data_IF_914392478700
#
_entry.id   IF_914392478700
#
_cell.length_a   1.000
_cell.length_b   1.000
_cell.length_c   1.000
_cell.angle_alpha   90.00
_cell.angle_beta   90.00
_cell.angle_gamma   90.00
#
_symmetry.space_group_name_H-M   'P 1'
#
loop_
_entity.id
_entity.type
_entity.pdbx_description
1 polymer ?
2 non-polymer ?
3 non-polymer ?
4 non-polymer ?
5 non-polymer ?
6 non-polymer ?
7 water ?
#
# COMPACT_ATOMS: atom_id res chain seq x y z
N UNK A 3 -14.28 -26.19 1.40
CA UNK A 3 -14.57 -24.78 1.23
C UNK A 3 -16.06 -24.45 1.36
N UNK A 4 -16.44 -23.95 2.53
CA UNK A 4 -17.85 -23.78 2.88
C UNK A 4 -18.42 -22.44 2.45
N UNK A 5 -19.59 -22.50 1.82
CA UNK A 5 -20.39 -21.33 1.48
C UNK A 5 -21.81 -21.69 1.82
N UNK A 6 -22.59 -20.74 2.35
CA UNK A 6 -22.22 -19.37 2.71
C UNK A 6 -21.15 -19.29 3.79
N UNK A 7 -20.51 -18.13 3.89
CA UNK A 7 -19.61 -17.85 5.00
C UNK A 7 -19.79 -16.39 5.44
N UNK A 8 -19.38 -16.11 6.66
CA UNK A 8 -19.50 -14.78 7.24
C UNK A 8 -18.14 -14.12 7.23
N UNK A 9 -18.13 -12.86 6.79
CA UNK A 9 -16.93 -12.04 6.77
C UNK A 9 -17.06 -10.94 7.82
N UNK A 10 -16.03 -10.78 8.63
CA UNK A 10 -16.00 -9.72 9.63
C UNK A 10 -15.42 -8.43 9.05
N UNK A 11 -16.28 -7.41 8.96
CA UNK A 11 -15.92 -6.10 8.40
C UNK A 11 -15.16 -5.25 9.41
N UNK A 12 -14.40 -4.27 8.91
CA UNK A 12 -13.56 -3.45 9.76
C UNK A 12 -14.34 -2.57 10.73
N UNK A 13 -15.64 -2.41 10.50
CA UNK A 13 -16.47 -1.57 11.39
C UNK A 13 -17.22 -2.40 12.43
N UNK A 14 -16.86 -3.67 12.53
CA UNK A 14 -17.48 -4.56 13.48
C UNK A 14 -18.72 -5.27 12.95
N UNK A 15 -19.24 -4.80 11.82
CA UNK A 15 -20.38 -5.47 11.19
C UNK A 15 -19.92 -6.77 10.54
N UNK A 16 -20.89 -7.56 10.11
CA UNK A 16 -20.61 -8.78 9.36
C UNK A 16 -21.36 -8.80 8.03
N UNK A 17 -20.82 -9.53 7.08
CA UNK A 17 -21.47 -9.72 5.78
C UNK A 17 -21.49 -11.19 5.47
N UNK A 18 -22.67 -11.72 5.17
CA UNK A 18 -22.74 -13.10 4.71
C UNK A 18 -22.55 -13.15 3.20
N UNK A 19 -21.55 -13.92 2.80
CA UNK A 19 -21.29 -14.14 1.39
C UNK A 19 -21.87 -15.50 1.03
N UNK A 20 -22.95 -15.48 0.25
CA UNK A 20 -23.77 -16.67 0.01
C UNK A 20 -23.07 -17.74 -0.83
N UNK A 21 -22.24 -17.29 -1.76
CA UNK A 21 -21.57 -18.18 -2.70
C UNK A 21 -20.17 -17.64 -3.00
N UNK A 22 -19.25 -18.51 -3.41
CA UNK A 22 -17.90 -18.05 -3.75
C UNK A 22 -17.97 -16.95 -4.80
N UNK A 23 -17.43 -15.78 -4.49
CA UNK A 23 -17.46 -14.68 -5.45
C UNK A 23 -16.74 -15.00 -6.75
N UNK A 24 -17.42 -14.70 -7.86
CA UNK A 24 -16.82 -14.86 -9.19
C UNK A 24 -16.78 -13.54 -9.99
N UNK A 25 -17.44 -12.51 -9.47
CA UNK A 25 -17.50 -11.22 -10.19
C UNK A 25 -17.32 -10.13 -9.17
N UNK A 26 -16.07 -9.86 -8.82
CA UNK A 26 -15.77 -8.94 -7.73
C UNK A 26 -15.58 -7.51 -8.24
N UNK A 27 -16.23 -6.56 -7.58
CA UNK A 27 -16.13 -5.15 -7.95
C UNK A 27 -15.44 -4.40 -6.81
N UNK A 28 -14.33 -3.74 -7.13
CA UNK A 28 -13.63 -2.98 -6.10
C UNK A 28 -13.97 -1.51 -6.16
N UNK A 29 -14.38 -0.96 -5.02
CA UNK A 29 -14.65 0.48 -4.94
C UNK A 29 -13.46 1.29 -4.44
N UNK A 30 -12.34 0.60 -4.17
CA UNK A 30 -11.14 1.24 -3.62
C UNK A 30 -9.91 0.86 -4.44
N UNK A 31 -9.39 1.82 -5.18
CA UNK A 31 -8.24 1.58 -6.04
C UNK A 31 -7.07 0.94 -5.26
N UNK A 32 -6.88 1.33 -4.00
CA UNK A 32 -5.82 0.71 -3.20
C UNK A 32 -5.98 -0.80 -3.09
N UNK A 33 -7.21 -1.26 -2.90
CA UNK A 33 -7.41 -2.68 -2.64
C UNK A 33 -7.26 -3.49 -3.91
N UNK A 34 -7.48 -2.87 -5.06
CA UNK A 34 -7.45 -3.60 -6.33
C UNK A 34 -6.10 -4.29 -6.61
N UNK A 35 -5.01 -3.63 -6.25
CA UNK A 35 -3.71 -4.24 -6.41
C UNK A 35 -3.57 -5.59 -5.70
N UNK A 36 -4.15 -5.70 -4.51
CA UNK A 36 -4.05 -6.93 -3.76
C UNK A 36 -5.01 -8.00 -4.29
N UNK A 37 -6.18 -7.56 -4.76
CA UNK A 37 -7.06 -8.50 -5.46
C UNK A 37 -6.34 -9.09 -6.67
N UNK A 38 -5.67 -8.25 -7.45
CA UNK A 38 -4.88 -8.77 -8.58
C UNK A 38 -3.73 -9.70 -8.13
N UNK A 39 -3.12 -9.36 -7.01
CA UNK A 39 -1.99 -10.12 -6.47
C UNK A 39 -2.35 -11.58 -6.21
N UNK A 40 -3.56 -11.82 -5.72
CA UNK A 40 -4.01 -13.18 -5.40
C UNK A 40 -4.85 -13.80 -6.51
N UNK A 41 -4.84 -13.17 -7.68
CA UNK A 41 -5.61 -13.64 -8.84
C UNK A 41 -7.10 -13.76 -8.56
N UNK A 42 -7.64 -12.84 -7.77
CA UNK A 42 -9.08 -12.84 -7.53
C UNK A 42 -9.79 -12.31 -8.78
N UNK A 43 -11.00 -12.79 -9.03
CA UNK A 43 -11.73 -12.40 -10.23
C UNK A 43 -12.37 -11.02 -10.09
N UNK A 44 -11.50 -10.02 -9.97
CA UNK A 44 -11.95 -8.63 -9.91
C UNK A 44 -12.23 -8.17 -11.34
N UNK A 45 -13.46 -7.73 -11.55
CA UNK A 45 -13.89 -7.47 -12.91
C UNK A 45 -14.07 -5.97 -13.21
N UNK A 46 -13.91 -5.14 -12.18
CA UNK A 46 -14.08 -3.70 -12.32
C UNK A 46 -13.52 -3.04 -11.08
N UNK A 47 -12.96 -1.85 -11.24
CA UNK A 47 -12.39 -1.13 -10.11
C UNK A 47 -12.55 0.36 -10.27
N UNK A 48 -12.95 1.02 -9.18
CA UNK A 48 -12.84 2.48 -9.12
C UNK A 48 -11.37 2.91 -9.19
N UNK A 49 -11.15 4.19 -9.41
CA UNK A 49 -9.82 4.72 -9.67
C UNK A 49 -9.39 5.77 -8.64
N UNK A 50 -8.20 6.32 -8.81
CA UNK A 50 -7.79 7.48 -8.00
C UNK A 50 -8.72 8.69 -8.27
N UNK A 51 -8.56 9.78 -7.51
CA UNK A 51 -9.35 10.99 -7.75
C UNK A 51 -9.08 11.53 -9.16
N UNK A 52 -7.88 11.22 -9.67
CA UNK A 52 -7.46 11.63 -11.01
C UNK A 52 -7.82 10.63 -12.13
N UNK A 53 -8.70 9.69 -11.81
CA UNK A 53 -9.18 8.73 -12.80
C UNK A 53 -8.11 7.79 -13.34
N UNK A 54 -7.16 7.39 -12.48
CA UNK A 54 -6.13 6.47 -12.92
C UNK A 54 -6.10 5.21 -12.06
N UNK A 55 -5.59 4.14 -12.67
CA UNK A 55 -5.16 2.95 -11.95
C UNK A 55 -3.71 3.14 -11.52
N UNK A 56 -3.30 2.52 -10.41
CA UNK A 56 -1.88 2.61 -10.01
C UNK A 56 -1.00 1.96 -11.04
N UNK A 57 0.10 2.62 -11.38
CA UNK A 57 0.93 2.20 -12.51
C UNK A 57 1.59 0.83 -12.33
N UNK A 58 1.86 0.46 -11.09
CA UNK A 58 2.48 -0.84 -10.86
C UNK A 58 1.65 -2.02 -11.38
N UNK A 59 0.33 -1.85 -11.47
CA UNK A 59 -0.56 -2.93 -11.91
C UNK A 59 -1.52 -2.57 -13.05
N UNK A 60 -1.44 -1.34 -13.54
CA UNK A 60 -2.34 -0.89 -14.60
C UNK A 60 -2.37 -1.83 -15.80
N UNK A 61 -1.19 -2.19 -16.31
CA UNK A 61 -1.15 -3.01 -17.52
C UNK A 61 -1.74 -4.40 -17.28
N UNK A 62 -1.50 -4.97 -16.09
CA UNK A 62 -2.12 -6.23 -15.72
C UNK A 62 -3.64 -6.11 -15.62
N UNK A 63 -4.14 -5.02 -15.03
CA UNK A 63 -5.57 -4.80 -14.95
C UNK A 63 -6.18 -4.73 -16.36
N UNK A 64 -5.53 -3.99 -17.26
CA UNK A 64 -6.00 -3.91 -18.64
C UNK A 64 -5.98 -5.27 -19.33
N UNK A 65 -4.91 -6.04 -19.12
CA UNK A 65 -4.84 -7.38 -19.70
C UNK A 65 -5.98 -8.28 -19.22
N UNK A 66 -6.33 -8.17 -17.93
CA UNK A 66 -7.38 -8.99 -17.34
C UNK A 66 -8.78 -8.38 -17.54
N UNK A 67 -8.84 -7.30 -18.30
CA UNK A 67 -10.10 -6.66 -18.65
C UNK A 67 -10.84 -6.13 -17.43
N UNK A 68 -10.09 -5.61 -16.46
CA UNK A 68 -10.70 -4.98 -15.30
C UNK A 68 -11.22 -3.61 -15.73
N UNK A 69 -12.54 -3.43 -15.74
CA UNK A 69 -13.13 -2.18 -16.19
C UNK A 69 -12.83 -1.04 -15.23
N UNK A 70 -12.37 0.09 -15.76
CA UNK A 70 -12.14 1.25 -14.89
C UNK A 70 -13.45 1.99 -14.66
N UNK A 71 -13.80 2.12 -13.39
CA UNK A 71 -15.04 2.79 -12.99
C UNK A 71 -14.77 4.25 -12.64
N UNK A 72 -15.48 4.75 -11.64
CA UNK A 72 -15.44 6.18 -11.28
C UNK A 72 -14.16 6.56 -10.56
N UNK A 73 -13.80 7.85 -10.60
CA UNK A 73 -12.69 8.32 -9.77
C UNK A 73 -13.19 8.40 -8.35
N UNK A 74 -12.33 8.05 -7.40
CA UNK A 74 -12.64 8.14 -5.97
C UNK A 74 -13.48 9.36 -5.64
N UNK A 75 -14.53 9.14 -4.86
CA UNK A 75 -15.36 10.21 -4.33
C UNK A 75 -16.76 10.24 -4.89
N UNK A 76 -16.96 9.68 -6.07
CA UNK A 76 -18.23 9.77 -6.77
C UNK A 76 -18.83 8.41 -7.20
N UNK A 77 -19.37 7.63 -6.26
CA UNK A 77 -19.80 6.26 -6.61
C UNK A 77 -20.92 6.28 -7.66
N UNK A 78 -20.72 5.57 -8.77
CA UNK A 78 -21.72 5.48 -9.84
C UNK A 78 -22.52 4.20 -9.65
N UNK A 79 -23.69 4.32 -9.03
CA UNK A 79 -24.48 3.12 -8.72
C UNK A 79 -24.97 2.41 -9.98
N UNK A 80 -25.30 3.16 -11.03
CA UNK A 80 -25.74 2.54 -12.27
C UNK A 80 -24.65 1.59 -12.77
N UNK A 81 -23.42 2.04 -12.72
CA UNK A 81 -22.32 1.23 -13.20
C UNK A 81 -22.18 -0.05 -12.37
N UNK A 82 -22.39 0.06 -11.06
CA UNK A 82 -22.33 -1.14 -10.20
C UNK A 82 -23.43 -2.14 -10.59
N UNK A 83 -24.67 -1.66 -10.74
CA UNK A 83 -25.78 -2.51 -11.17
C UNK A 83 -25.45 -3.21 -12.49
N UNK A 84 -24.92 -2.47 -13.45
CA UNK A 84 -24.69 -3.06 -14.77
C UNK A 84 -23.59 -4.13 -14.75
N UNK A 85 -22.59 -3.94 -13.91
CA UNK A 85 -21.52 -4.93 -13.79
C UNK A 85 -22.01 -6.24 -13.16
N UNK A 86 -23.16 -6.20 -12.49
CA UNK A 86 -23.72 -7.36 -11.79
C UNK A 86 -22.69 -8.13 -10.96
N UNK A 87 -22.10 -7.45 -9.99
CA UNK A 87 -21.08 -8.11 -9.16
C UNK A 87 -21.72 -9.04 -8.14
N UNK A 88 -20.94 -9.98 -7.62
CA UNK A 88 -21.39 -10.80 -6.49
C UNK A 88 -20.57 -10.55 -5.22
N UNK A 89 -19.67 -9.59 -5.29
CA UNK A 89 -18.99 -9.10 -4.09
C UNK A 89 -18.52 -7.68 -4.38
N UNK A 90 -18.77 -6.77 -3.45
CA UNK A 90 -18.31 -5.39 -3.59
C UNK A 90 -17.36 -5.09 -2.43
N UNK A 91 -16.17 -4.58 -2.74
CA UNK A 91 -15.16 -4.32 -1.72
C UNK A 91 -14.97 -2.84 -1.47
N UNK A 92 -14.97 -2.47 -0.19
CA UNK A 92 -14.91 -1.08 0.25
C UNK A 92 -13.78 -0.90 1.25
N UNK A 93 -13.11 0.24 1.21
CA UNK A 93 -12.06 0.55 2.17
C UNK A 93 -12.58 1.41 3.28
N UNK A 94 -11.94 1.28 4.44
CA UNK A 94 -12.36 1.94 5.68
C UNK A 94 -11.97 3.41 5.76
N UNK A 95 -10.78 3.73 5.28
CA UNK A 95 -10.23 5.10 5.38
C UNK A 95 -9.24 5.38 4.27
N UNK A 96 -9.28 6.59 3.74
CA UNK A 96 -8.45 6.95 2.60
C UNK A 96 -9.30 7.68 1.58
N UNK A 97 -8.67 8.33 0.62
CA UNK A 97 -9.44 9.06 -0.41
C UNK A 97 -10.39 8.15 -1.20
N UNK A 98 -10.07 6.87 -1.26
CA UNK A 98 -10.82 5.87 -2.03
C UNK A 98 -11.90 5.16 -1.20
N UNK A 99 -12.16 5.64 0.01
CA UNK A 99 -13.18 5.03 0.86
C UNK A 99 -14.61 5.36 0.44
N UNK A 100 -15.41 4.32 0.21
CA UNK A 100 -16.85 4.49 0.00
C UNK A 100 -17.65 3.99 1.21
N UNK A 101 -17.07 4.12 2.41
CA UNK A 101 -17.68 3.60 3.62
C UNK A 101 -19.12 4.05 3.80
N UNK A 102 -19.40 5.33 3.53
CA UNK A 102 -20.75 5.87 3.77
C UNK A 102 -21.78 5.38 2.75
N UNK A 103 -21.32 4.80 1.67
CA UNK A 103 -22.20 4.29 0.62
C UNK A 103 -22.51 2.80 0.78
N UNK A 104 -22.03 2.20 1.87
CA UNK A 104 -22.25 0.76 2.06
C UNK A 104 -23.73 0.30 1.99
N UNK A 105 -24.65 1.01 2.67
CA UNK A 105 -26.05 0.58 2.58
C UNK A 105 -26.58 0.58 1.15
N UNK A 106 -26.18 1.54 0.32
CA UNK A 106 -26.63 1.55 -1.07
C UNK A 106 -26.01 0.41 -1.85
N UNK A 107 -24.73 0.10 -1.57
CA UNK A 107 -24.03 -0.94 -2.28
C UNK A 107 -24.52 -2.34 -1.87
N UNK A 108 -24.78 -2.52 -0.58
CA UNK A 108 -25.25 -3.82 -0.08
C UNK A 108 -26.61 -4.19 -0.68
N UNK A 109 -27.37 -3.18 -1.12
CA UNK A 109 -28.64 -3.44 -1.80
C UNK A 109 -28.42 -4.14 -3.13
N UNK A 110 -27.19 -4.01 -3.65
CA UNK A 110 -26.84 -4.57 -4.95
C UNK A 110 -26.18 -5.95 -4.88
N UNK A 111 -25.24 -6.09 -3.96
CA UNK A 111 -24.51 -7.35 -3.75
C UNK A 111 -23.86 -7.35 -2.37
N UNK A 112 -23.47 -8.55 -1.90
CA UNK A 112 -22.74 -8.62 -0.63
C UNK A 112 -21.57 -7.66 -0.64
N UNK A 113 -21.49 -6.80 0.36
CA UNK A 113 -20.49 -5.73 0.41
C UNK A 113 -19.64 -5.88 1.67
N UNK A 114 -18.32 -5.89 1.49
CA UNK A 114 -17.39 -6.03 2.61
C UNK A 114 -16.50 -4.80 2.76
N UNK A 115 -16.01 -4.60 3.98
CA UNK A 115 -15.27 -3.40 4.36
C UNK A 115 -13.95 -3.81 5.05
N UNK A 116 -12.84 -3.35 4.47
CA UNK A 116 -11.49 -3.68 4.94
C UNK A 116 -10.70 -2.39 5.14
N UNK A 117 -9.75 -2.44 6.07
CA UNK A 117 -8.87 -1.30 6.32
C UNK A 117 -7.47 -1.69 5.92
N UNK A 118 -6.96 -1.06 4.87
CA UNK A 118 -5.62 -1.35 4.38
C UNK A 118 -4.56 -0.51 5.08
N UNK A 119 -4.98 0.43 5.94
CA UNK A 119 -4.05 1.41 6.47
C UNK A 119 -3.15 0.91 7.60
N UNK A 120 -3.48 -0.22 8.20
CA UNK A 120 -2.70 -0.69 9.35
C UNK A 120 -2.33 -2.16 9.23
N UNK A 121 -2.29 -2.65 8.00
CA UNK A 121 -1.79 -4.01 7.84
C UNK A 121 -0.89 -4.12 6.63
N UNK A 122 -0.06 -5.14 6.63
CA UNK A 122 0.80 -5.42 5.50
C UNK A 122 -0.06 -5.76 4.28
N UNK A 123 0.51 -5.71 3.09
CA UNK A 123 -0.25 -6.21 1.94
C UNK A 123 -0.59 -7.69 2.13
N UNK A 124 0.31 -8.45 2.75
CA UNK A 124 0.07 -9.86 2.98
C UNK A 124 -1.16 -10.09 3.85
N UNK A 125 -1.29 -9.31 4.92
CA UNK A 125 -2.44 -9.48 5.79
C UNK A 125 -3.73 -9.10 5.08
N UNK A 126 -3.69 -8.06 4.26
CA UNK A 126 -4.84 -7.70 3.47
C UNK A 126 -5.16 -8.83 2.47
N UNK A 127 -4.13 -9.39 1.85
CA UNK A 127 -4.34 -10.51 0.92
C UNK A 127 -5.00 -11.70 1.62
N UNK A 128 -4.54 -12.01 2.83
CA UNK A 128 -5.14 -13.10 3.60
C UNK A 128 -6.60 -12.82 3.91
N UNK A 129 -6.89 -11.57 4.29
CA UNK A 129 -8.24 -11.19 4.63
C UNK A 129 -9.15 -11.38 3.40
N UNK A 130 -8.66 -10.92 2.25
CA UNK A 130 -9.41 -11.04 1.00
C UNK A 130 -9.48 -12.49 0.51
N UNK A 131 -8.44 -13.28 0.82
CA UNK A 131 -8.46 -14.70 0.50
C UNK A 131 -9.63 -15.38 1.18
N UNK A 132 -9.86 -15.03 2.44
CA UNK A 132 -10.96 -15.62 3.21
C UNK A 132 -12.33 -15.17 2.69
N UNK A 133 -12.41 -13.96 2.13
CA UNK A 133 -13.67 -13.49 1.56
C UNK A 133 -13.99 -14.14 0.22
N UNK A 134 -12.95 -14.58 -0.50
CA UNK A 134 -13.14 -15.01 -1.88
C UNK A 134 -12.91 -16.51 -2.09
N UNK A 135 -12.54 -17.22 -1.03
CA UNK A 135 -12.25 -18.64 -1.14
C UNK A 135 -10.94 -18.88 -1.87
N UNK A 136 -10.03 -17.91 -1.78
CA UNK A 136 -8.77 -18.00 -2.49
C UNK A 136 -7.61 -18.13 -1.50
N UNK A 137 -7.87 -18.84 -0.40
CA UNK A 137 -6.85 -19.06 0.62
C UNK A 137 -5.60 -19.75 0.07
N UNK A 138 -5.78 -20.71 -0.84
CA UNK A 138 -4.65 -21.41 -1.43
C UNK A 138 -3.77 -20.43 -2.17
N UNK A 139 -4.40 -19.63 -3.02
CA UNK A 139 -3.68 -18.65 -3.83
C UNK A 139 -2.99 -17.64 -2.95
N UNK A 140 -3.69 -17.11 -1.96
CA UNK A 140 -3.12 -16.07 -1.12
C UNK A 140 -1.95 -16.65 -0.34
N UNK A 141 -2.13 -17.82 0.25
CA UNK A 141 -1.08 -18.40 1.06
C UNK A 141 0.18 -18.66 0.24
N UNK A 142 0.00 -19.17 -0.98
CA UNK A 142 1.11 -19.46 -1.88
C UNK A 142 1.84 -18.17 -2.25
N UNK A 143 1.06 -17.17 -2.65
CA UNK A 143 1.63 -15.86 -3.02
C UNK A 143 2.45 -15.24 -1.90
N UNK A 144 1.88 -15.25 -0.70
CA UNK A 144 2.53 -14.70 0.49
C UNK A 144 3.80 -15.49 0.82
N UNK A 145 3.69 -16.81 0.80
CA UNK A 145 4.83 -17.63 1.13
C UNK A 145 5.98 -17.43 0.15
N UNK A 146 5.67 -17.34 -1.15
CA UNK A 146 6.73 -17.14 -2.13
C UNK A 146 7.42 -15.81 -1.94
N UNK A 147 6.65 -14.77 -1.60
CA UNK A 147 7.21 -13.45 -1.44
C UNK A 147 8.11 -13.41 -0.23
N UNK A 148 7.70 -14.12 0.81
CA UNK A 148 8.48 -14.14 2.05
C UNK A 148 9.78 -14.93 1.88
N UNK A 149 9.75 -15.98 1.07
CA UNK A 149 10.98 -16.70 0.73
C UNK A 149 11.96 -15.78 0.03
N UNK A 150 11.43 -14.92 -0.84
CA UNK A 150 12.26 -13.96 -1.55
C UNK A 150 12.82 -12.89 -0.62
N UNK A 151 12.01 -12.34 0.27
CA UNK A 151 12.49 -11.28 1.14
C UNK A 151 13.57 -11.81 2.08
N UNK A 152 13.46 -13.07 2.45
CA UNK A 152 14.49 -13.74 3.24
C UNK A 152 15.82 -13.70 2.49
N UNK A 153 15.79 -14.09 1.23
CA UNK A 153 17.00 -14.11 0.42
C UNK A 153 17.57 -12.71 0.28
N UNK A 154 16.70 -11.75 0.02
CA UNK A 154 17.13 -10.38 -0.16
C UNK A 154 17.72 -9.82 1.12
N UNK A 155 17.05 -10.08 2.23
CA UNK A 155 17.50 -9.60 3.53
C UNK A 155 18.96 -9.99 3.79
N UNK A 156 19.32 -11.19 3.33
CA UNK A 156 20.66 -11.75 3.52
C UNK A 156 21.76 -11.17 2.63
N UNK A 157 21.39 -10.44 1.60
CA UNK A 157 22.38 -9.86 0.69
C UNK A 157 22.47 -8.33 0.73
N UNK A 158 21.49 -7.66 1.35
CA UNK A 158 21.55 -6.21 1.42
C UNK A 158 22.59 -5.74 2.43
N UNK A 159 23.37 -4.75 2.01
CA UNK A 159 24.26 -4.04 2.93
C UNK A 159 23.66 -2.67 3.19
N UNK A 160 22.71 -2.61 4.11
CA UNK A 160 22.02 -1.36 4.42
C UNK A 160 22.92 -0.41 5.20
N UNK A 161 22.64 0.90 5.10
CA UNK A 161 23.38 1.87 5.91
C UNK A 161 23.21 1.54 7.38
N UNK A 162 24.19 1.91 8.20
CA UNK A 162 24.09 1.71 9.64
C UNK A 162 22.95 2.52 10.22
N UNK A 163 22.34 2.00 11.28
CA UNK A 163 21.33 2.75 12.01
C UNK A 163 19.92 2.48 11.53
N UNK A 164 19.12 3.53 11.44
CA UNK A 164 17.70 3.39 11.15
C UNK A 164 17.29 4.23 9.95
N UNK A 165 16.07 4.00 9.49
CA UNK A 165 15.52 4.78 8.38
C UNK A 165 14.12 5.25 8.71
N UNK A 166 13.75 6.42 8.17
CA UNK A 166 12.35 6.83 8.18
C UNK A 166 11.78 6.80 6.76
N UNK A 167 10.47 6.84 6.66
CA UNK A 167 9.78 6.85 5.38
C UNK A 167 8.87 8.05 5.36
N UNK A 168 9.05 8.93 4.38
CA UNK A 168 8.39 10.22 4.40
C UNK A 168 7.58 10.44 3.13
N UNK A 169 6.40 11.04 3.30
CA UNK A 169 5.63 11.63 2.19
C UNK A 169 5.85 13.13 2.24
N UNK A 170 6.60 13.65 1.28
CA UNK A 170 7.08 15.03 1.32
C UNK A 170 6.32 15.94 0.38
N UNK A 171 5.91 17.08 0.91
CA UNK A 171 5.22 18.10 0.10
C UNK A 171 5.78 19.49 0.29
N UNK A 172 6.87 19.62 1.04
CA UNK A 172 7.57 20.89 1.18
C UNK A 172 7.07 21.77 2.30
N UNK A 173 7.65 22.99 2.39
CA UNK A 173 7.32 23.95 3.45
C UNK A 173 5.86 24.40 3.43
N UNK A 174 5.35 24.76 4.60
CA UNK A 174 4.05 25.41 4.69
C UNK A 174 2.87 24.50 4.39
N UNK A 175 3.15 23.20 4.36
CA UNK A 175 2.09 22.24 4.13
C UNK A 175 2.28 21.05 5.07
N UNK A 176 1.18 20.37 5.35
CA UNK A 176 1.24 19.20 6.20
C UNK A 176 1.95 18.09 5.43
N UNK A 177 2.99 17.50 6.04
CA UNK A 177 3.72 16.39 5.45
C UNK A 177 3.37 15.12 6.22
N UNK A 178 3.99 14.00 5.89
CA UNK A 178 3.63 12.78 6.62
C UNK A 178 4.78 11.80 6.75
N UNK A 179 4.74 11.00 7.81
CA UNK A 179 5.80 10.04 8.10
C UNK A 179 5.21 8.67 8.43
N UNK A 180 5.76 7.63 7.82
CA UNK A 180 5.21 6.29 8.02
C UNK A 180 5.27 5.79 9.45
N UNK A 181 4.20 5.10 9.86
CA UNK A 181 4.08 4.52 11.20
C UNK A 181 4.37 3.03 11.14
N UNK A 182 4.68 2.46 12.31
CA UNK A 182 5.13 1.06 12.40
C UNK A 182 4.22 0.03 11.76
N UNK A 183 2.92 0.23 11.86
CA UNK A 183 1.97 -0.76 11.33
C UNK A 183 1.70 -0.59 9.83
N UNK A 184 2.25 0.46 9.23
CA UNK A 184 2.01 0.71 7.81
C UNK A 184 2.57 -0.39 6.92
N UNK A 185 1.92 -0.61 5.79
CA UNK A 185 2.44 -1.56 4.82
C UNK A 185 3.86 -1.19 4.40
N UNK A 186 4.14 0.10 4.32
CA UNK A 186 5.46 0.58 3.92
C UNK A 186 6.53 0.21 4.95
N UNK A 187 6.29 0.57 6.21
CA UNK A 187 7.27 0.28 7.26
C UNK A 187 7.52 -1.22 7.36
N UNK A 188 6.45 -2.01 7.32
CA UNK A 188 6.60 -3.45 7.52
C UNK A 188 7.35 -4.10 6.34
N UNK A 189 7.11 -3.60 5.13
CA UNK A 189 7.85 -4.10 3.98
C UNK A 189 9.35 -3.87 4.16
N UNK A 190 9.74 -2.66 4.53
CA UNK A 190 11.16 -2.39 4.72
C UNK A 190 11.76 -3.19 5.88
N UNK A 191 11.00 -3.30 6.97
CA UNK A 191 11.46 -4.08 8.12
C UNK A 191 11.77 -5.52 7.70
N UNK A 192 10.97 -6.06 6.78
CA UNK A 192 11.11 -7.46 6.36
C UNK A 192 12.43 -7.76 5.65
N UNK A 193 13.06 -6.75 5.08
CA UNK A 193 14.38 -6.93 4.50
C UNK A 193 15.50 -6.35 5.35
N UNK A 194 15.21 -6.11 6.64
CA UNK A 194 16.22 -5.77 7.62
C UNK A 194 16.39 -4.31 7.97
N UNK A 195 15.53 -3.44 7.42
CA UNK A 195 15.58 -2.04 7.78
C UNK A 195 15.01 -1.86 9.18
N UNK A 196 15.64 -0.99 9.97
CA UNK A 196 15.14 -0.64 11.29
C UNK A 196 14.48 0.72 11.18
N UNK A 197 13.21 0.79 11.55
CA UNK A 197 12.38 1.97 11.27
C UNK A 197 12.29 2.94 12.43
N UNK A 198 12.41 4.24 12.12
CA UNK A 198 12.10 5.29 13.10
C UNK A 198 10.60 5.54 13.07
N UNK A 199 10.01 5.66 14.26
CA UNK A 199 8.59 6.00 14.39
C UNK A 199 8.47 7.49 14.68
N UNK A 200 7.55 8.17 13.97
CA UNK A 200 7.32 9.59 14.27
C UNK A 200 6.66 9.73 15.64
N UNK A 201 6.99 10.79 16.37
CA UNK A 201 6.39 11.02 17.68
C UNK A 201 4.89 11.20 17.53
N UNK A 202 4.09 10.33 18.18
CA UNK A 202 2.63 10.42 18.04
C UNK A 202 2.07 11.79 18.40
N UNK A 203 2.79 12.52 19.24
CA UNK A 203 2.34 13.85 19.66
C UNK A 203 2.34 14.86 18.51
N UNK A 204 2.97 14.49 17.39
CA UNK A 204 3.10 15.40 16.27
C UNK A 204 1.88 15.40 15.37
N UNK A 205 0.84 14.63 15.71
CA UNK A 205 -0.35 14.57 14.86
C UNK A 205 -0.88 15.95 14.53
N UNK A 206 -1.10 16.21 13.25
CA UNK A 206 -1.62 17.50 12.80
C UNK A 206 -3.14 17.44 12.78
N UNK A 207 -3.79 18.30 13.58
CA UNK A 207 -5.24 18.31 13.60
C UNK A 207 -5.87 17.10 14.29
N UNK A 208 -7.15 16.88 13.99
CA UNK A 208 -7.96 15.90 14.73
C UNK A 208 -8.18 14.55 14.05
N UNK A 209 -7.82 14.42 12.77
CA UNK A 209 -8.05 13.15 12.08
C UNK A 209 -6.95 12.12 12.38
N UNK A 210 -7.37 10.95 12.85
CA UNK A 210 -6.43 9.87 13.17
C UNK A 210 -6.11 9.04 11.94
N UNK A 211 -4.83 8.80 11.72
CA UNK A 211 -4.37 7.91 10.66
C UNK A 211 -3.43 6.86 11.21
N UNK A 212 -3.57 5.63 10.72
CA UNK A 212 -2.76 4.52 11.21
C UNK A 212 -1.57 4.21 10.31
N UNK A 213 -1.62 4.71 9.07
CA UNK A 213 -0.57 4.42 8.08
C UNK A 213 0.60 5.40 8.14
N UNK A 214 0.29 6.67 7.88
CA UNK A 214 1.28 7.73 8.00
C UNK A 214 0.76 8.77 8.97
N UNK A 215 1.63 9.25 9.86
CA UNK A 215 1.27 10.33 10.77
C UNK A 215 1.38 11.61 9.96
N UNK A 216 0.28 12.37 9.88
CA UNK A 216 0.29 13.67 9.24
C UNK A 216 0.79 14.70 10.25
N UNK A 217 1.75 15.53 9.84
CA UNK A 217 2.44 16.42 10.75
C UNK A 217 2.69 17.82 10.14
N UNK A 218 2.76 18.85 10.99
CA UNK A 218 3.25 20.14 10.51
C UNK A 218 4.66 19.96 9.95
N UNK A 219 4.95 20.71 8.89
CA UNK A 219 6.21 20.66 8.19
C UNK A 219 7.43 20.73 9.11
N UNK A 220 7.38 21.64 10.09
CA UNK A 220 8.52 21.85 10.99
C UNK A 220 8.99 20.57 11.69
N UNK A 221 8.08 19.64 11.95
CA UNK A 221 8.48 18.41 12.63
C UNK A 221 9.46 17.55 11.83
N UNK A 222 9.49 17.73 10.50
CA UNK A 222 10.46 17.02 9.69
C UNK A 222 11.89 17.27 10.15
N UNK A 223 12.14 18.46 10.68
CA UNK A 223 13.49 18.78 11.15
C UNK A 223 13.91 17.94 12.36
N UNK A 224 12.93 17.29 13.00
CA UNK A 224 13.19 16.53 14.23
C UNK A 224 13.45 15.06 13.98
N UNK A 225 13.36 14.62 12.72
CA UNK A 225 13.62 13.22 12.41
C UNK A 225 15.08 12.85 12.67
N UNK A 226 15.32 11.69 13.27
CA UNK A 226 16.68 11.36 13.69
C UNK A 226 17.37 10.29 12.85
N UNK A 227 16.62 9.58 12.02
CA UNK A 227 17.21 8.46 11.28
C UNK A 227 18.29 8.91 10.30
N UNK A 228 19.27 8.02 10.14
CA UNK A 228 20.42 8.25 9.29
C UNK A 228 20.08 8.08 7.81
N UNK A 229 18.92 7.50 7.52
CA UNK A 229 18.49 7.24 6.16
C UNK A 229 17.02 7.65 6.03
N UNK A 230 16.68 8.26 4.89
CA UNK A 230 15.30 8.62 4.61
C UNK A 230 14.88 8.06 3.26
N UNK A 231 13.72 7.41 3.22
CA UNK A 231 13.12 6.95 1.98
C UNK A 231 11.89 7.80 1.70
N UNK A 232 11.77 8.27 0.46
CA UNK A 232 10.63 9.12 0.08
C UNK A 232 9.62 8.35 -0.79
N UNK A 233 8.37 8.31 -0.34
CA UNK A 233 7.38 7.63 -1.17
C UNK A 233 7.04 8.43 -2.42
N UNK A 234 6.66 7.69 -3.46
CA UNK A 234 6.19 8.29 -4.72
C UNK A 234 7.29 9.03 -5.49
N UNK A 235 8.54 8.78 -5.14
CA UNK A 235 9.66 9.51 -5.73
C UNK A 235 10.76 8.62 -6.24
N UNK A 236 11.35 9.01 -7.37
CA UNK A 236 12.64 8.49 -7.80
C UNK A 236 13.75 9.17 -7.00
N UNK A 237 14.96 8.63 -7.07
CA UNK A 237 16.12 9.31 -6.46
C UNK A 237 16.28 10.75 -6.94
N UNK A 238 16.11 10.99 -8.24
CA UNK A 238 16.24 12.33 -8.79
C UNK A 238 15.21 13.27 -8.17
N UNK A 239 13.99 12.77 -8.01
CA UNK A 239 12.95 13.55 -7.40
C UNK A 239 13.22 13.85 -5.93
N UNK A 240 13.85 12.89 -5.25
CA UNK A 240 14.22 13.06 -3.85
C UNK A 240 15.23 14.19 -3.63
N UNK A 241 15.89 14.62 -4.70
CA UNK A 241 16.86 15.72 -4.59
C UNK A 241 16.24 16.96 -3.97
N UNK A 242 14.94 17.15 -4.17
CA UNK A 242 14.28 18.35 -3.65
C UNK A 242 14.27 18.32 -2.12
N UNK A 243 14.05 17.14 -1.55
CA UNK A 243 14.13 16.94 -0.10
C UNK A 243 15.55 17.25 0.39
N UNK A 244 16.54 16.65 -0.26
CA UNK A 244 17.95 16.81 0.11
C UNK A 244 18.39 18.27 0.12
N UNK A 245 17.82 19.07 -0.79
CA UNK A 245 18.25 20.46 -0.93
C UNK A 245 17.32 21.45 -0.25
N UNK A 246 16.33 20.96 0.47
CA UNK A 246 15.44 21.85 1.23
C UNK A 246 16.27 22.48 2.34
N UNK A 247 16.50 23.80 2.27
CA UNK A 247 17.42 24.44 3.21
C UNK A 247 17.01 24.27 4.67
N UNK A 248 15.72 24.21 4.93
CA UNK A 248 15.25 24.03 6.29
C UNK A 248 15.72 22.69 6.88
N UNK A 249 15.85 21.67 6.03
CA UNK A 249 16.20 20.32 6.48
C UNK A 249 17.70 20.01 6.44
N UNK A 250 18.50 21.04 6.23
CA UNK A 250 19.93 20.85 5.94
C UNK A 250 20.68 20.04 7.01
N UNK A 251 20.17 20.06 8.23
CA UNK A 251 20.87 19.40 9.33
C UNK A 251 20.32 18.02 9.69
N UNK A 252 19.38 17.51 8.90
CA UNK A 252 18.87 16.16 9.12
C UNK A 252 20.00 15.15 8.99
N UNK A 253 20.04 14.17 9.91
CA UNK A 253 21.10 13.17 9.79
C UNK A 253 21.16 12.49 8.42
N UNK A 254 19.99 12.19 7.84
CA UNK A 254 19.97 11.52 6.55
C UNK A 254 20.48 12.42 5.41
N UNK A 255 20.20 13.71 5.50
CA UNK A 255 20.75 14.68 4.55
C UNK A 255 22.25 14.92 4.76
N UNK A 256 22.67 15.05 6.01
CA UNK A 256 24.09 15.18 6.30
C UNK A 256 24.89 14.01 5.74
N UNK A 257 24.34 12.81 5.85
CA UNK A 257 25.02 11.62 5.36
C UNK A 257 24.70 11.31 3.89
N UNK A 258 23.89 12.18 3.27
CA UNK A 258 23.47 11.97 1.90
C UNK A 258 22.93 10.55 1.73
N UNK A 259 22.00 10.19 2.62
CA UNK A 259 21.32 8.92 2.52
C UNK A 259 19.83 9.17 2.43
N UNK A 260 19.45 9.92 1.39
CA UNK A 260 18.06 10.19 1.08
C UNK A 260 17.77 9.55 -0.27
N UNK A 261 16.80 8.65 -0.29
CA UNK A 261 16.53 7.83 -1.47
C UNK A 261 15.05 7.87 -1.82
N UNK A 262 14.75 7.79 -3.11
CA UNK A 262 13.37 7.58 -3.51
C UNK A 262 13.00 6.12 -3.35
N UNK A 263 11.81 5.89 -2.81
CA UNK A 263 11.32 4.52 -2.67
C UNK A 263 10.83 4.01 -4.01
N UNK A 264 10.54 4.94 -4.93
CA UNK A 264 10.24 4.60 -6.31
C UNK A 264 8.99 5.29 -6.80
N UNK A 265 8.87 5.44 -8.12
CA UNK A 265 7.75 6.16 -8.68
C UNK A 265 6.40 5.55 -8.33
N UNK A 266 6.36 4.23 -8.12
CA UNK A 266 5.09 3.55 -7.88
C UNK A 266 4.85 3.16 -6.42
N UNK A 267 5.60 3.78 -5.50
CA UNK A 267 5.61 3.35 -4.11
C UNK A 267 4.56 4.01 -3.23
N UNK A 268 3.64 4.76 -3.84
CA UNK A 268 2.63 5.45 -3.03
C UNK A 268 1.84 4.47 -2.13
N UNK A 269 1.26 3.44 -2.73
CA UNK A 269 0.60 2.37 -1.97
C UNK A 269 1.36 1.08 -2.18
N UNK A 270 1.30 0.20 -1.18
CA UNK A 270 2.02 -1.07 -1.21
C UNK A 270 1.12 -2.24 -1.57
N UNK A 271 1.43 -2.89 -2.68
CA UNK A 271 0.81 -4.15 -3.02
C UNK A 271 1.95 -5.05 -3.51
N UNK A 272 1.65 -6.28 -3.89
CA UNK A 272 2.70 -7.19 -4.35
C UNK A 272 3.55 -6.56 -5.45
N UNK A 273 2.90 -5.84 -6.36
CA UNK A 273 3.60 -5.30 -7.52
C UNK A 273 4.51 -4.14 -7.17
N UNK A 274 4.02 -3.18 -6.39
CA UNK A 274 4.91 -2.10 -5.99
C UNK A 274 5.95 -2.58 -4.98
N UNK A 275 5.59 -3.57 -4.17
CA UNK A 275 6.55 -4.13 -3.20
C UNK A 275 7.74 -4.75 -3.95
N UNK A 276 7.46 -5.49 -5.02
CA UNK A 276 8.54 -6.03 -5.84
C UNK A 276 9.43 -4.92 -6.39
N UNK A 277 8.83 -3.85 -6.91
CA UNK A 277 9.60 -2.76 -7.46
C UNK A 277 10.51 -2.17 -6.39
N UNK A 278 9.94 -1.93 -5.21
CA UNK A 278 10.68 -1.36 -4.09
C UNK A 278 11.86 -2.24 -3.65
N UNK A 279 11.62 -3.53 -3.47
CA UNK A 279 12.68 -4.45 -3.10
C UNK A 279 13.74 -4.51 -4.19
N UNK A 280 13.32 -4.52 -5.45
CA UNK A 280 14.28 -4.48 -6.56
C UNK A 280 15.18 -3.25 -6.44
N UNK A 281 14.60 -2.11 -6.07
CA UNK A 281 15.40 -0.88 -5.97
C UNK A 281 16.42 -0.99 -4.84
N UNK A 282 16.05 -1.70 -3.77
CA UNK A 282 16.95 -1.88 -2.65
C UNK A 282 18.11 -2.79 -3.03
N UNK A 283 17.82 -3.84 -3.80
CA UNK A 283 18.86 -4.74 -4.30
C UNK A 283 19.87 -3.98 -5.17
N UNK A 284 19.36 -3.17 -6.08
CA UNK A 284 20.22 -2.42 -6.98
C UNK A 284 21.15 -1.48 -6.23
N UNK A 285 20.64 -0.83 -5.18
CA UNK A 285 21.47 0.14 -4.47
C UNK A 285 22.32 -0.46 -3.37
N UNK A 286 21.80 -1.45 -2.65
CA UNK A 286 22.47 -1.95 -1.45
C UNK A 286 23.08 -3.35 -1.54
N UNK A 287 22.86 -4.05 -2.65
CA UNK A 287 23.46 -5.37 -2.85
C UNK A 287 24.55 -5.29 -3.91
N UNK A 288 25.48 -6.22 -3.88
CA UNK A 288 26.59 -6.20 -4.82
C UNK A 288 26.22 -6.82 -6.14
N UNK A 289 27.15 -7.59 -6.70
CA UNK A 289 26.86 -8.41 -7.87
C UNK A 289 26.00 -9.59 -7.47
N UNK A 290 25.27 -9.43 -6.37
CA UNK A 290 24.30 -10.40 -5.92
C UNK A 290 22.91 -9.83 -6.19
N UNK A 291 22.90 -8.56 -6.56
CA UNK A 291 21.67 -7.86 -6.91
C UNK A 291 20.89 -8.60 -7.99
N UNK A 292 21.53 -8.81 -9.13
CA UNK A 292 20.83 -9.34 -10.31
C UNK A 292 20.30 -10.77 -10.14
N UNK A 293 20.98 -11.58 -9.35
CA UNK A 293 20.51 -12.95 -9.15
C UNK A 293 19.17 -12.94 -8.43
N UNK A 294 18.79 -11.81 -7.85
CA UNK A 294 17.58 -11.75 -7.05
C UNK A 294 16.50 -10.77 -7.53
N UNK A 295 16.82 -9.88 -8.46
CA UNK A 295 15.81 -8.96 -8.97
C UNK A 295 14.65 -9.74 -9.61
N UNK A 296 13.42 -9.40 -9.21
CA UNK A 296 12.25 -10.10 -9.73
C UNK A 296 11.75 -9.47 -11.03
N UNK A 297 11.43 -10.32 -12.01
CA UNK A 297 10.80 -9.83 -13.24
C UNK A 297 9.45 -9.21 -12.89
N UNK A 298 9.14 -8.07 -13.50
CA UNK A 298 7.89 -7.38 -13.20
C UNK A 298 6.74 -7.92 -14.05
#
# INVERSE_FOLDING_TARGET
>A
QQNVWPRTFQNADGSITTIPSQPKRILSTAVTVTGTLLAIDAPVIASAATTQSTFFEQWRKLAELRQVKKLWPAGSVDLESVYVEQPDLIVVSMIGADSARDQIPLLQAIAPTILVDYSDQTWQSLAQQLGLATGLEEQAERTIHNFEQWTKQVRDVLDLPKGRANIVSYHGPGVVNAVAKAQSAHAQLLQSVGVVLEEPDPAWQAGSIVHRDFLRIHYEHLTQLQAETTFLITMTDQQAQAFLHDPILKNLPSIQRKQVYGLGENSFRIDLFSAREIINSLLRRFAGEQAQSLVMPLEHHHHHH
#
